data_IF_585126372008
#
_entry.id   IF_585126372008
#
_cell.length_a   1.000
_cell.length_b   1.000
_cell.length_c   1.000
_cell.angle_alpha   90.00
_cell.angle_beta   90.00
_cell.angle_gamma   90.00
#
_symmetry.space_group_name_H-M   'P 1'
#
loop_
_entity.id
_entity.type
_entity.pdbx_description
1 polymer ?
#
# COMPACT_ATOMS: atom_id res chain seq x y z
N UNK A 1 -4.54 -5.95 -12.67
CA UNK A 1 -5.46 -6.21 -13.73
C UNK A 1 -7.06 -6.25 -13.24
N UNK A 2 -7.25 -6.75 -12.13
CA UNK A 2 -8.42 -6.85 -11.68
C UNK A 2 -9.57 -5.04 -11.41
N UNK A 3 -8.13 -4.40 -10.84
CA UNK A 3 -8.98 -2.68 -10.50
C UNK A 3 -8.63 -2.55 -12.12
N UNK A 4 -7.81 -2.42 -13.10
CA UNK A 4 -7.54 -1.56 -13.86
C UNK A 4 -9.30 -2.23 -14.52
N UNK A 5 -9.73 -3.29 -14.57
CA UNK A 5 -11.03 -3.92 -14.96
C UNK A 5 -12.45 -3.22 -14.24
N UNK A 6 -12.06 -2.62 -13.32
CA UNK A 6 -13.23 -1.65 -12.69
C UNK A 6 -13.49 0.07 -13.30
N UNK A 7 -12.33 -0.12 -14.88
CA UNK A 7 -13.03 1.51 -15.50
C UNK A 7 -11.34 2.21 -14.84
N UNK A 8 -10.91 2.39 -13.88
CA UNK A 8 -9.62 3.06 -13.32
C UNK A 8 -8.75 2.80 -14.39
N UNK A 9 -7.93 4.34 -14.69
CA UNK A 9 -6.68 3.87 -15.25
C UNK A 9 -5.59 2.96 -14.90
N UNK A 10 -4.94 2.36 -16.01
CA UNK A 10 -3.82 2.03 -15.62
C UNK A 10 -2.64 2.93 -15.03
N UNK A 11 -2.10 4.23 -15.57
CA UNK A 11 -1.57 4.71 -15.00
C UNK A 11 -1.44 4.93 -13.35
N UNK A 12 -2.76 5.60 -13.49
CA UNK A 12 -3.21 5.80 -11.63
C UNK A 12 -3.04 4.77 -10.82
N UNK A 13 -3.48 3.57 -11.82
CA UNK A 13 -3.16 2.00 -10.44
C UNK A 13 -2.10 2.20 -9.82
N UNK A 14 -1.04 2.36 -10.79
CA UNK A 14 0.43 1.69 -10.99
C UNK A 14 1.29 2.74 -9.92
N UNK A 15 0.54 4.02 -10.25
CA UNK A 15 1.33 5.30 -9.69
C UNK A 15 0.73 5.38 -7.97
N UNK A 16 -0.38 4.49 -7.51
CA UNK A 16 -0.71 4.62 -6.37
C UNK A 16 -0.65 3.20 -5.79
N UNK A 17 -0.34 1.97 -6.38
CA UNK A 17 0.54 1.34 -6.04
C UNK A 17 2.09 1.73 -5.50
N UNK A 18 2.53 2.42 -6.41
CA UNK A 18 4.35 2.39 -6.54
C UNK A 18 4.27 3.55 -5.03
N UNK A 19 3.11 4.71 -4.95
CA UNK A 19 3.17 5.12 -3.56
C UNK A 19 2.92 4.85 -2.53
N UNK A 20 2.29 3.69 -2.21
CA UNK A 20 1.40 2.76 -1.15
C UNK A 20 2.82 2.18 -0.97
N UNK A 21 3.53 1.44 -1.76
CA UNK A 21 4.97 0.48 -0.92
C UNK A 21 5.85 1.50 -0.69
N UNK A 22 6.24 2.54 -1.17
CA UNK A 22 7.14 3.05 -1.01
C UNK A 22 7.33 3.66 -0.01
N UNK A 23 6.13 3.76 0.79
CA UNK A 23 5.82 4.62 2.02
C UNK A 23 6.03 4.05 3.27
N UNK A 24 5.62 2.67 3.25
CA UNK A 24 5.76 1.83 4.37
C UNK A 24 6.57 2.36 5.61
N UNK A 25 8.06 2.69 5.44
CA UNK A 25 9.17 2.95 6.41
C UNK A 25 8.13 4.45 6.84
N UNK A 26 7.79 4.76 6.24
CA UNK A 26 6.53 6.16 6.86
C UNK A 26 5.87 6.08 7.91
N UNK A 27 5.06 4.88 7.27
CA UNK A 27 3.74 4.14 8.28
C UNK A 27 4.30 3.65 9.32
N UNK A 28 5.51 2.76 9.45
CA UNK A 28 5.97 2.16 10.36
C UNK A 28 6.90 3.64 11.42
N UNK A 29 6.92 4.69 11.72
CA UNK A 29 7.38 5.51 12.10
C UNK A 29 5.96 6.56 12.81
N UNK A 30 4.88 6.40 12.15
CA UNK A 30 4.07 7.28 12.56
C UNK A 30 3.30 6.77 13.72
N UNK A 31 2.73 7.49 14.35
CA UNK A 31 2.01 7.40 15.53
C UNK A 31 0.63 6.56 15.55
N UNK A 32 0.78 5.99 16.75
CA UNK A 32 -0.71 4.76 16.75
C UNK A 32 -2.05 5.80 16.79
N UNK A 33 -2.59 4.94 15.94
CA UNK A 33 -3.84 5.43 15.47
C UNK A 33 -5.53 4.35 16.18
N UNK A 34 -6.26 4.57 16.11
CA UNK A 34 -7.20 3.57 16.04
C UNK A 34 -7.97 3.39 15.27
N UNK A 35 -8.35 1.78 15.37
CA UNK A 35 -8.61 1.15 14.29
C UNK A 35 -9.80 0.99 14.11
N UNK A 36 -10.40 1.50 12.52
CA UNK A 36 -11.54 1.85 12.64
C UNK A 36 -12.34 0.78 11.31
N UNK A 37 -11.23 0.44 10.36
CA UNK A 37 -11.92 -0.34 9.27
C UNK A 37 -11.24 -1.89 9.70
N UNK A 38 -11.44 -2.78 8.26
CA UNK A 38 -11.23 -4.26 8.56
C UNK A 38 -9.67 -4.68 8.43
N UNK A 39 -9.26 -3.59 7.80
CA UNK A 39 -7.80 -3.62 7.45
C UNK A 39 -7.15 -2.24 7.19
N UNK A 40 -6.72 -1.77 8.63
CA UNK A 40 -5.61 -0.50 8.97
C UNK A 40 -4.22 -0.99 8.71
N UNK A 41 -3.89 0.41 8.61
CA UNK A 41 -2.34 0.55 8.12
C UNK A 41 -1.49 0.31 9.54
N UNK A 42 -1.64 -0.63 10.07
CA UNK A 42 -1.25 -1.08 11.44
C UNK A 42 -0.47 -2.90 11.40
N UNK A 43 -0.91 -3.17 12.63
CA UNK A 43 -1.09 -4.67 12.77
C UNK A 43 -1.53 -5.77 11.62
N UNK A 44 -2.64 -5.01 11.36
CA UNK A 44 -3.36 -5.92 10.17
C UNK A 44 -2.83 -5.82 8.59
N UNK A 45 -1.28 -4.85 8.57
CA UNK A 45 -1.63 -4.74 7.16
C UNK A 45 0.25 -5.06 7.11
N UNK A 46 0.87 -5.92 7.30
CA UNK A 46 2.23 -6.28 7.60
C UNK A 46 2.64 -6.49 5.97
N UNK A 47 3.22 -5.01 5.95
CA UNK A 47 4.44 -5.04 4.12
C UNK A 47 5.68 -5.49 4.99
N UNK A 48 7.01 -5.65 4.01
CA UNK A 48 8.28 -5.38 4.40
C UNK A 48 8.90 -3.89 3.62
N UNK A 49 9.72 -3.31 4.54
CA UNK A 49 10.25 -2.15 3.97
C UNK A 49 11.14 -2.33 2.46
N UNK A 50 11.90 -3.02 3.27
CA UNK A 50 13.02 -3.14 1.93
C UNK A 50 12.32 -4.35 1.19
N UNK A 51 11.78 -4.21 0.29
CA UNK A 51 10.59 -5.29 -1.24
C UNK A 51 11.13 -5.52 -2.45
N UNK A 52 11.61 -6.75 -2.79
CA UNK A 52 11.81 -6.78 -3.93
C UNK A 52 10.65 -7.38 -5.35
N UNK A 53 9.38 -6.93 -4.62
CA UNK A 53 8.56 -7.74 -5.29
C UNK A 53 8.19 -6.91 -7.23
N UNK A 54 8.58 -5.60 -6.77
CA UNK A 54 8.38 -5.12 -8.45
C UNK A 54 9.76 -5.56 -9.04
N UNK A 55 10.75 -6.31 -8.81
CA UNK A 55 12.08 -6.67 -9.01
C UNK A 55 11.93 -7.87 -10.21
N UNK A 56 10.64 -8.26 -11.04
CA UNK A 56 10.08 -9.51 -11.58
C UNK A 56 9.53 -9.05 -12.44
#
# INVERSE_FOLDING_TARGET
DEIVAQGIDREDVLQVITLVQRNEHKRRQSAPGIRITRRAFGRDRRYPITSGYRRK
#
